data_IF_188871323897
#
_entry.id   IF_188871323897
#
_cell.length_a   1.000
_cell.length_b   1.000
_cell.length_c   1.000
_cell.angle_alpha   90.00
_cell.angle_beta   90.00
_cell.angle_gamma   90.00
#
_symmetry.space_group_name_H-M   'P 1'
#
loop_
_entity.id
_entity.type
_entity.pdbx_description
1 polymer ?
#
# COMPACT_ATOMS: atom_id res chain seq x y z
N UNK A 1 4.65 2.73 8.81
CA UNK A 1 3.58 4.38 8.58
C UNK A 1 3.74 5.06 7.94
N UNK A 2 3.22 4.96 6.60
CA UNK A 2 3.44 6.15 5.69
C UNK A 2 2.52 7.20 5.87
N UNK A 3 2.18 8.12 5.40
CA UNK A 3 0.99 9.18 5.48
C UNK A 3 1.28 9.50 4.01
N UNK A 4 -0.10 9.56 3.85
CA UNK A 4 -0.11 10.19 2.55
C UNK A 4 -1.43 11.49 2.21
N UNK A 5 -1.46 12.21 1.55
CA UNK A 5 -2.35 13.36 1.38
C UNK A 5 -3.31 12.83 0.62
N UNK A 6 -4.58 12.76 1.47
CA UNK A 6 -5.84 12.89 0.66
C UNK A 6 -6.72 14.13 0.25
N UNK A 7 -7.48 13.91 -0.65
CA UNK A 7 -7.61 15.36 -1.17
C UNK A 7 -9.57 15.21 -1.33
N UNK A 8 -10.42 15.45 0.09
CA UNK A 8 -11.92 15.55 -0.20
C UNK A 8 -12.32 16.72 -0.73
N UNK A 9 -13.33 16.09 -2.03
CA UNK A 9 -13.71 17.13 -2.74
C UNK A 9 -15.77 16.86 -2.37
N UNK A 10 -16.51 17.76 -2.41
CA UNK A 10 -17.49 17.72 -2.23
C UNK A 10 -18.48 18.95 -3.36
N UNK A 11 -19.49 17.97 -4.03
CA UNK A 11 -20.22 18.86 -4.99
C UNK A 11 -21.97 19.20 -3.92
N UNK A 12 -22.29 20.23 -4.37
CA UNK A 12 -23.58 20.62 -4.05
C UNK A 12 -24.76 19.08 -4.13
N UNK A 13 -25.44 18.76 -3.04
CA UNK A 13 -25.94 17.43 -3.03
C UNK A 13 -25.50 15.92 -3.20
N UNK A 14 -23.93 15.97 -3.19
CA UNK A 14 -23.08 14.82 -3.64
C UNK A 14 -22.93 14.41 -2.24
N UNK A 15 -22.39 13.07 -1.79
CA UNK A 15 -21.23 12.87 -0.90
C UNK A 15 -20.29 13.20 -0.98
N UNK A 16 -19.34 12.58 -0.11
CA UNK A 16 -17.52 13.69 0.31
C UNK A 16 -16.85 12.42 -0.88
N UNK A 17 -16.13 13.18 -1.11
CA UNK A 17 -15.21 12.10 -2.35
C UNK A 17 -14.07 12.50 -1.70
N UNK A 18 -13.36 11.36 -1.69
CA UNK A 18 -11.96 11.35 -1.49
C UNK A 18 -11.07 10.64 -2.35
N UNK A 19 -9.91 11.35 -2.92
CA UNK A 19 -8.96 10.88 -4.11
C UNK A 19 -7.66 11.77 -3.55
N UNK A 20 -6.51 10.26 -4.64
CA UNK A 20 -5.06 10.42 -3.59
C UNK A 20 -4.39 11.21 -4.94
N UNK A 21 -3.54 12.09 -4.61
CA UNK A 21 -2.86 12.50 -5.70
C UNK A 21 -1.65 11.81 -6.29
N UNK A 22 -1.04 10.55 -5.05
CA UNK A 22 0.46 10.25 -5.25
C UNK A 22 -0.56 8.72 -5.50
N UNK A 23 -1.77 8.70 -5.74
CA UNK A 23 -2.54 6.80 -6.45
C UNK A 23 -3.75 7.38 -7.40
N UNK A 24 -3.50 7.90 -8.47
CA UNK A 24 -4.21 8.26 -9.52
C UNK A 24 -5.32 6.75 -9.62
N UNK A 25 -6.55 6.89 -9.73
CA UNK A 25 -7.39 6.12 -9.43
C UNK A 25 -7.65 5.73 -8.15
N UNK A 26 -6.94 5.49 -6.92
CA UNK A 26 -7.57 5.62 -5.54
C UNK A 26 -8.57 6.45 -5.49
N UNK A 27 -10.08 6.18 -5.33
CA UNK A 27 -11.15 7.30 -4.95
C UNK A 27 -11.78 6.48 -4.04
N UNK A 28 -12.70 6.76 -2.65
CA UNK A 28 -13.82 6.37 -2.64
C UNK A 28 -14.73 7.54 -1.67
N UNK A 29 -15.79 7.60 -1.33
CA UNK A 29 -16.77 8.31 -1.21
C UNK A 29 -17.25 8.02 0.26
N UNK A 30 -17.95 9.02 1.22
CA UNK A 30 -18.73 8.60 2.55
C UNK A 30 -19.73 9.82 2.04
N UNK A 31 -21.16 9.46 3.25
CA UNK A 31 -22.21 10.22 3.21
C UNK A 31 -21.95 11.35 4.17
N UNK A 32 -20.41 11.37 5.17
CA UNK A 32 -20.38 11.84 5.93
C UNK A 32 -18.70 12.29 5.92
N UNK A 33 -17.98 13.64 6.26
CA UNK A 33 -16.58 13.26 6.51
C UNK A 33 -15.65 12.68 7.54
N UNK A 34 -16.69 12.23 8.25
CA UNK A 34 -15.81 11.25 9.18
C UNK A 34 -15.85 9.87 8.53
N UNK A 35 -16.82 9.08 7.87
CA UNK A 35 -17.19 7.96 6.61
C UNK A 35 -16.37 8.02 5.70
N UNK A 36 -16.10 9.19 5.39
CA UNK A 36 -15.10 9.26 3.75
C UNK A 36 -13.57 9.47 4.47
N UNK A 37 -13.46 10.08 5.43
CA UNK A 37 -12.02 9.58 5.99
C UNK A 37 -11.79 8.40 6.72
N UNK A 38 -12.74 7.71 6.75
CA UNK A 38 -12.11 6.24 7.30
C UNK A 38 -12.22 5.29 5.83
N UNK A 39 -13.39 5.64 5.16
CA UNK A 39 -13.60 4.82 3.64
C UNK A 39 -12.12 5.48 2.78
N UNK A 40 -11.43 6.26 3.53
CA UNK A 40 -10.16 6.93 2.72
C UNK A 40 -8.97 5.40 2.95
N UNK A 41 -8.77 5.19 4.54
CA UNK A 41 -7.68 4.36 4.54
C UNK A 41 -7.91 3.29 4.20
N UNK A 42 -8.84 2.81 4.06
CA UNK A 42 -9.15 1.40 3.68
C UNK A 42 -9.20 1.52 2.04
N UNK A 43 -9.89 2.02 1.49
CA UNK A 43 -9.30 2.58 -0.56
C UNK A 43 -7.98 2.80 -0.49
N UNK A 44 -7.31 3.00 0.16
CA UNK A 44 -5.77 3.55 0.46
C UNK A 44 -4.86 1.98 0.44
N UNK A 45 -5.24 1.31 1.55
CA UNK A 45 -4.92 0.15 1.58
C UNK A 45 -5.12 -0.83 0.72
N UNK A 46 -6.42 -0.80 -0.12
CA UNK A 46 -6.59 -2.10 -0.73
C UNK A 46 -5.95 -1.63 -2.23
N UNK A 47 -6.05 -0.68 -2.54
CA UNK A 47 -5.16 -0.14 -3.22
C UNK A 47 -3.52 -0.44 -4.02
N UNK A 48 -3.12 -0.24 -2.59
CA UNK A 48 -1.63 -0.37 -2.42
C UNK A 48 -1.33 -1.94 -2.58
N UNK A 49 -2.33 -2.80 -1.98
CA UNK A 49 -2.59 -4.40 -2.13
C UNK A 49 -2.09 -4.90 -3.08
N UNK A 50 -3.32 -4.44 -4.24
CA UNK A 50 -3.13 -4.55 -5.52
C UNK A 50 -1.88 -4.36 -6.34
N UNK A 51 -1.43 -3.04 -5.92
CA UNK A 51 -0.17 -2.66 -6.47
C UNK A 51 0.98 -3.55 -6.25
N UNK A 52 0.82 -3.94 -4.80
CA UNK A 52 2.31 -5.44 -3.83
C UNK A 52 1.61 -6.54 -5.05
N UNK A 53 0.34 -7.15 -5.03
CA UNK A 53 0.09 -8.32 -6.17
C UNK A 53 0.88 -8.17 -7.10
N UNK A 54 0.28 -7.26 -8.32
CA UNK A 54 0.68 -6.35 -9.45
C UNK A 54 2.39 -6.92 -9.66
N UNK A 55 2.91 -6.42 -8.85
CA UNK A 55 4.74 -6.35 -8.31
C UNK A 55 4.99 -4.69 -8.68
N UNK A 56 4.19 -3.80 -8.71
CA UNK A 56 4.51 -2.31 -8.66
C UNK A 56 5.13 -1.82 -7.71
N UNK A 57 5.65 -0.57 -8.23
CA UNK A 57 6.49 0.39 -6.64
C UNK A 57 5.21 1.23 -5.99
N UNK A 58 5.43 1.22 -5.15
CA UNK A 58 4.48 1.99 -4.36
C UNK A 58 5.61 3.43 -3.87
N UNK A 59 4.33 4.73 -4.33
CA UNK A 59 5.37 5.90 -4.51
C UNK A 59 5.61 6.19 -2.82
N UNK A 60 6.79 7.12 -3.47
CA UNK A 60 6.66 7.94 -1.91
C UNK A 60 5.79 9.09 -1.67
N UNK A 61 5.37 9.30 -0.78
CA UNK A 61 4.32 10.28 -0.12
C UNK A 61 4.97 11.85 -0.46
N UNK A 62 4.19 12.18 -1.51
CA UNK A 62 4.08 14.06 -1.57
C UNK A 62 4.17 14.38 -0.36
N UNK A 63 4.86 15.97 -0.31
CA UNK A 63 4.18 17.18 0.84
C UNK A 63 3.15 17.61 0.29
N UNK A 64 2.80 18.26 1.27
CA UNK A 64 1.26 18.95 1.01
C UNK A 64 1.67 20.31 0.49
N UNK A 65 2.65 20.80 0.37
CA UNK A 65 2.97 22.23 -0.39
C UNK A 65 2.84 21.73 -1.79
N UNK A 66 3.70 20.58 -2.24
CA UNK A 66 3.33 20.23 -3.70
C UNK A 66 1.95 19.87 -4.07
N UNK A 67 1.12 19.37 -3.01
CA UNK A 67 0.19 18.72 -3.67
C UNK A 67 -0.79 19.90 -4.01
N UNK A 68 -0.92 20.85 -3.15
CA UNK A 68 -1.36 21.92 -2.66
C UNK A 68 -1.11 22.74 -3.97
N UNK A 69 0.31 22.93 -4.78
CA UNK A 69 0.65 23.69 -5.55
C UNK A 69 -0.08 23.88 -7.27
N UNK A 70 -0.86 22.58 -7.34
CA UNK A 70 -1.70 22.06 -8.31
C UNK A 70 -2.58 22.89 -8.49
N UNK A 71 -3.10 23.94 -9.43
CA UNK A 71 -4.41 24.15 -9.14
C UNK A 71 -5.81 23.71 -9.35
N UNK A 72 -5.50 22.41 -9.87
CA UNK A 72 -6.82 20.95 -9.74
C UNK A 72 -7.11 21.01 -7.78
N UNK A 73 -6.15 21.21 -7.10
CA UNK A 73 -6.85 20.77 -5.53
C UNK A 73 -6.90 22.20 -4.91
N UNK A 74 -6.80 23.15 -5.16
CA UNK A 74 -7.31 24.32 -4.36
C UNK A 74 -8.81 24.71 -3.61
N UNK A 75 -9.86 23.99 -4.46
CA UNK A 75 -11.23 23.79 -3.51
C UNK A 75 -11.17 22.49 -3.18
N UNK A 76 -10.08 21.59 -2.60
CA UNK A 76 -10.41 20.49 -1.78
C UNK A 76 -9.57 20.80 -0.45
N UNK A 77 -10.24 20.05 0.36
CA UNK A 77 -9.67 20.18 1.71
C UNK A 77 -8.58 18.91 1.61
N UNK A 78 -7.32 19.28 1.80
CA UNK A 78 -5.99 18.24 2.47
C UNK A 78 -6.39 17.32 3.33
N UNK A 79 -6.57 16.15 4.20
CA UNK A 79 -6.47 15.11 4.89
C UNK A 79 -4.97 14.46 4.87
N UNK A 80 -4.45 14.23 6.42
CA UNK A 80 -3.20 13.15 6.15
C UNK A 80 -4.19 11.36 6.34
N UNK A 81 -3.68 10.65 5.59
CA UNK A 81 -4.29 9.53 5.72
C UNK A 81 -3.13 8.37 5.77
N UNK A 82 -3.59 7.59 6.76
CA UNK A 82 -1.94 7.02 7.24
C UNK A 82 -2.31 5.37 6.97
N UNK A 83 -1.12 5.40 5.76
CA UNK A 83 -1.44 4.01 4.98
C UNK A 83 -1.05 2.56 5.77
N UNK A 84 -2.10 2.02 6.34
CA UNK A 84 -2.11 0.92 7.13
C UNK A 84 -1.54 -0.30 6.37
N UNK A 85 -0.74 -0.81 5.90
CA UNK A 85 -0.06 -1.51 4.82
C UNK A 85 1.08 -2.57 6.15
N UNK A 86 0.94 -3.70 6.00
CA UNK A 86 1.60 -4.91 6.31
C UNK A 86 3.02 -5.20 4.77
N UNK A 87 3.27 -3.80 4.72
CA UNK A 87 4.08 -4.26 3.41
C UNK A 87 5.29 -3.11 4.06
N UNK A 88 6.09 -4.28 4.63
CA UNK A 88 7.26 -4.03 4.79
C UNK A 88 8.21 -3.48 4.56
N UNK A 89 9.02 -2.60 4.15
CA UNK A 89 10.32 -2.16 3.20
C UNK A 89 10.87 -3.47 2.80
N UNK A 90 11.03 -4.13 1.24
CA UNK A 90 11.94 -4.67 0.84
C UNK A 90 13.17 -4.77 1.37
N UNK A 91 14.09 -5.49 1.94
CA UNK A 91 15.74 -4.85 2.76
C UNK A 91 16.04 -6.13 1.91
N UNK A 92 17.44 -6.04 0.87
CA UNK A 92 17.93 -6.32 -0.01
C UNK A 92 18.89 -6.94 1.12
N UNK A 93 19.47 -8.46 0.94
CA UNK A 93 20.07 -8.97 1.94
C UNK A 93 21.27 -10.03 0.66
N UNK A 94 22.15 -10.42 1.39
CA UNK A 94 23.17 -11.52 0.52
C UNK A 94 23.04 -12.82 1.67
N UNK A 95 22.88 -13.56 1.41
CA UNK A 95 22.77 -15.17 2.14
C UNK A 95 23.42 -15.98 1.42
N UNK A 96 23.91 -17.04 2.30
CA UNK A 96 24.29 -18.58 1.66
C UNK A 96 23.73 -19.29 1.84
N UNK A 97 22.97 -20.14 0.84
CA UNK A 97 22.17 -21.32 0.78
C UNK A 97 22.96 -22.29 0.32
N UNK A 98 22.72 -24.08 0.73
CA UNK A 98 23.41 -24.74 0.03
C UNK A 98 22.47 -24.88 -1.49
N UNK A 99 23.32 -25.44 -2.51
CA UNK A 99 22.48 -25.30 -3.98
C UNK A 99 21.03 -26.24 -4.04
N UNK A 100 21.50 -27.74 -3.31
CA UNK A 100 20.18 -28.29 -3.71
C UNK A 100 18.58 -27.53 -2.96
N UNK A 101 18.76 -26.71 -2.19
CA UNK A 101 17.93 -25.98 -1.15
C UNK A 101 17.79 -25.02 -1.98
N UNK A 102 18.29 -24.53 -2.61
CA UNK A 102 17.89 -23.47 -3.58
C UNK A 102 17.08 -23.78 -4.39
N UNK A 103 17.57 -24.40 -5.53
CA UNK A 103 16.98 -25.33 -6.52
C UNK A 103 15.94 -25.38 -5.86
N UNK A 104 15.07 -26.67 -4.78
CA UNK A 104 14.02 -26.36 -4.46
C UNK A 104 12.99 -25.53 -4.11
N UNK A 105 13.54 -24.46 -3.33
CA UNK A 105 13.05 -22.99 -3.13
C UNK A 105 12.30 -22.36 -4.48
N UNK A 106 13.50 -22.87 -5.59
CA UNK A 106 13.35 -21.54 -6.77
C UNK A 106 12.13 -22.48 -7.21
N UNK A 107 11.88 -23.37 -7.64
CA UNK A 107 11.05 -24.46 -8.49
C UNK A 107 9.55 -24.62 -7.47
N UNK A 108 10.00 -24.65 -6.26
CA UNK A 108 8.30 -24.44 -5.32
C UNK A 108 7.74 -22.92 -5.42
N UNK A 109 8.74 -22.12 -5.82
CA UNK A 109 7.97 -20.42 -5.68
C UNK A 109 7.46 -20.42 -6.61
N UNK A 110 8.48 -20.83 -7.89
CA UNK A 110 7.85 -20.76 -9.71
C UNK A 110 6.69 -21.57 -9.34
N UNK A 111 6.47 -22.61 -8.89
CA UNK A 111 4.94 -23.29 -9.17
C UNK A 111 3.82 -22.83 -8.19
N UNK A 112 3.90 -21.76 -7.54
CA UNK A 112 3.21 -21.05 -6.59
C UNK A 112 2.86 -19.52 -7.06
N UNK A 113 3.54 -19.06 -7.87
CA UNK A 113 3.65 -17.79 -8.64
C UNK A 113 4.43 -16.68 -7.85
N UNK A 114 5.34 -17.32 -6.98
CA UNK A 114 5.81 -16.67 -5.94
C UNK A 114 7.48 -16.24 -6.03
N UNK A 115 7.78 -15.25 -5.99
CA UNK A 115 9.20 -14.70 -5.67
C UNK A 115 10.31 -15.47 -4.75
N UNK A 116 10.97 -16.23 -5.08
CA UNK A 116 12.53 -17.00 -4.43
C UNK A 116 12.11 -15.96 -2.69
N UNK A 117 12.41 -14.51 -2.75
CA UNK A 117 12.15 -13.96 -1.52
C UNK A 117 11.27 -13.49 -1.24
N UNK A 118 9.93 -13.96 -1.50
CA UNK A 118 8.69 -14.16 -1.23
C UNK A 118 8.46 -15.48 -0.81
N UNK A 119 8.68 -16.21 -1.01
CA UNK A 119 8.52 -17.91 -0.77
C UNK A 119 9.26 -17.28 0.93
N UNK A 120 10.51 -17.45 1.16
CA UNK A 120 11.63 -17.21 2.06
C UNK A 120 11.13 -16.37 3.03
N UNK A 121 10.74 -14.59 2.61
CA UNK A 121 9.67 -13.95 3.56
C UNK A 121 8.65 -15.11 4.52
N UNK A 122 7.73 -15.88 3.76
CA UNK A 122 6.58 -16.32 4.29
C UNK A 122 6.70 -17.46 5.22
N UNK A 123 7.85 -18.35 4.53
CA UNK A 123 8.26 -19.45 5.46
C UNK A 123 9.24 -19.18 6.52
N UNK A 124 9.74 -18.07 6.71
CA UNK A 124 10.49 -17.33 7.89
C UNK A 124 9.49 -16.73 8.64
N UNK A 125 8.73 -16.30 8.65
CA UNK A 125 7.09 -15.80 9.23
C UNK A 125 6.44 -16.43 10.11
N UNK A 126 6.30 -17.74 9.33
CA UNK A 126 5.42 -18.85 9.68
C UNK A 126 6.34 -19.40 10.75
N UNK A 127 7.47 -19.64 10.71
CA UNK A 127 8.08 -20.56 11.53
C UNK A 127 8.54 -19.63 12.61
N UNK A 128 9.18 -18.27 13.00
CA UNK A 128 8.63 -17.47 13.97
C UNK A 128 7.37 -17.57 14.73
N UNK A 129 6.61 -17.23 14.28
CA UNK A 129 4.70 -17.47 14.88
C UNK A 129 4.61 -19.09 15.43
N UNK A 130 5.26 -19.98 14.59
CA UNK A 130 4.58 -21.18 15.76
C UNK A 130 5.73 -21.36 16.80
N UNK A 131 7.34 -20.54 16.82
CA UNK A 131 7.81 -20.88 17.98
C UNK A 131 7.40 -19.78 18.92
N UNK A 132 6.59 -19.10 18.61
CA UNK A 132 6.72 -18.07 19.94
C UNK A 132 5.22 -17.89 20.13
N UNK A 133 4.50 -19.48 19.94
CA UNK A 133 3.07 -19.68 20.59
C UNK A 133 3.37 -21.11 21.41
#
# INVERSE_FOLDING_TARGET
MSNYIGLIHKDAESDYGVSFPDFPGAVTAGATLDEARHMAEEALALHVEGMIEDGEAIPEPSSLENVMANPDNRDSVAILVTLKTQAAKAVRINITLPEDVLERVDRFAADQGLSRSGFLARAASREIERSTG
#
